data_IF_360743331500
#
_entry.id   IF_360743331500
#
_cell.length_a   1.000
_cell.length_b   1.000
_cell.length_c   1.000
_cell.angle_alpha   90.00
_cell.angle_beta   90.00
_cell.angle_gamma   90.00
#
_symmetry.space_group_name_H-M   'P 1'
#
loop_
_entity.id
_entity.type
_entity.pdbx_description
1 polymer ?
#
# COMPACT_ATOMS: atom_id res chain seq x y z
N UNK A 1 17.73 4.90 -10.35
CA UNK A 1 18.28 3.64 -9.90
C UNK A 1 16.58 2.82 -9.61
N UNK A 2 16.64 1.81 -10.05
CA UNK A 2 15.72 0.90 -9.48
C UNK A 2 15.83 0.63 -8.20
N UNK A 3 14.34 0.24 -7.72
CA UNK A 3 14.16 0.22 -5.94
C UNK A 3 15.11 -1.29 -6.07
N UNK A 4 15.78 -1.79 -4.65
CA UNK A 4 16.36 -2.72 -4.60
C UNK A 4 15.17 -4.09 -4.80
N UNK A 5 15.28 -5.48 -5.73
CA UNK A 5 14.42 -6.31 -6.21
C UNK A 5 13.89 -6.56 -4.65
N UNK A 6 14.87 -7.31 -3.94
CA UNK A 6 14.19 -7.65 -2.39
C UNK A 6 13.60 -6.72 -1.55
N UNK A 7 13.73 -4.98 -2.16
CA UNK A 7 12.72 -4.25 -1.12
C UNK A 7 11.54 -4.28 -1.76
N UNK A 8 11.66 -4.23 -3.17
CA UNK A 8 10.15 -4.18 -4.15
C UNK A 8 9.69 -5.73 -3.97
N UNK A 9 9.88 -6.47 -3.55
CA UNK A 9 9.41 -8.04 -3.65
C UNK A 9 8.53 -7.80 -2.50
N UNK A 10 9.06 -7.63 -1.12
CA UNK A 10 9.09 -7.70 0.09
C UNK A 10 7.57 -6.34 0.20
N UNK A 11 7.70 -5.42 -0.33
CA UNK A 11 6.36 -4.13 -0.72
C UNK A 11 5.20 -4.68 -1.06
N UNK A 12 5.26 -5.52 -2.51
CA UNK A 12 4.60 -5.86 -3.25
C UNK A 12 3.46 -7.21 -2.24
N UNK A 13 4.68 -8.30 -1.23
CA UNK A 13 4.15 -9.17 -0.52
C UNK A 13 2.81 -8.25 0.30
N UNK A 14 3.30 -7.27 0.61
CA UNK A 14 2.73 -6.53 1.85
C UNK A 14 1.62 -6.13 1.28
N UNK A 15 1.34 -5.61 0.19
CA UNK A 15 0.76 -4.87 -0.68
C UNK A 15 -0.80 -5.88 -1.15
N UNK A 16 0.08 -7.36 -1.75
CA UNK A 16 -1.06 -8.43 -2.09
C UNK A 16 -1.60 -8.87 -1.17
N UNK A 17 -0.49 -8.85 0.36
CA UNK A 17 -1.74 -10.25 1.21
C UNK A 17 -2.37 -8.81 1.99
N UNK A 18 -2.45 -7.44 2.06
CA UNK A 18 -3.44 -6.62 2.99
C UNK A 18 -4.57 -6.27 1.47
N UNK A 19 -4.66 -6.63 0.32
CA UNK A 19 -5.19 -7.05 -0.93
C UNK A 19 -6.41 -7.90 -0.56
N UNK A 20 -5.74 -9.30 -0.16
CA UNK A 20 -6.22 -10.21 0.10
C UNK A 20 -6.82 -10.60 0.80
N UNK A 21 -6.94 -9.77 2.28
CA UNK A 21 -8.12 -9.42 3.63
C UNK A 21 -8.92 -8.31 3.37
N UNK A 22 -9.24 -7.84 2.12
CA UNK A 22 -10.22 -6.43 1.99
C UNK A 22 -11.24 -6.79 2.35
N UNK A 23 -12.38 -7.49 1.66
CA UNK A 23 -13.22 -8.45 2.87
C UNK A 23 -13.57 -8.66 4.25
N UNK A 24 -12.48 -8.72 4.72
CA UNK A 24 -12.45 -8.90 6.36
C UNK A 24 -12.42 -7.58 7.56
N UNK A 25 -11.82 -6.52 6.54
CA UNK A 25 -11.67 -5.16 7.11
C UNK A 25 -12.29 -3.97 6.83
N UNK A 26 -13.10 -4.25 5.40
CA UNK A 26 -14.75 -3.73 5.44
C UNK A 26 -14.84 -2.98 6.24
N UNK A 27 -15.72 -3.87 7.53
CA UNK A 27 -16.63 -3.64 8.21
C UNK A 27 -15.65 -2.55 9.54
N UNK A 28 -14.67 -2.75 9.94
CA UNK A 28 -13.97 -2.19 10.66
C UNK A 28 -13.89 -0.83 9.84
N UNK A 29 -13.34 -0.55 8.39
CA UNK A 29 -13.46 0.84 8.10
C UNK A 29 -14.74 1.61 8.25
N UNK A 30 -15.60 0.93 7.74
CA UNK A 30 -17.05 1.25 8.26
C UNK A 30 -17.49 1.77 9.58
N UNK A 31 -17.58 0.91 10.33
CA UNK A 31 -17.53 1.45 11.75
C UNK A 31 -16.40 2.46 12.50
N UNK A 32 -15.20 2.25 11.55
CA UNK A 32 -13.72 3.97 12.60
C UNK A 32 -13.98 4.95 11.74
N UNK A 33 -14.95 4.87 10.36
CA UNK A 33 -14.91 6.28 9.22
C UNK A 33 -16.34 6.16 8.82
N UNK A 34 -17.19 6.10 9.84
CA UNK A 34 -18.71 6.35 9.11
C UNK A 34 -19.07 7.07 8.66
N UNK A 35 -18.18 8.28 8.54
CA UNK A 35 -18.59 9.22 7.28
C UNK A 35 -17.83 8.72 6.17
N UNK A 36 -17.36 8.17 5.66
CA UNK A 36 -16.44 8.37 4.43
C UNK A 36 -17.62 8.14 3.43
N UNK A 37 -17.54 8.86 2.41
CA UNK A 37 -18.17 8.47 0.58
C UNK A 37 -17.42 7.38 0.14
N UNK A 38 -16.13 7.24 0.30
CA UNK A 38 -15.36 6.99 -1.03
C UNK A 38 -14.67 5.49 -0.16
N UNK A 39 -15.26 3.96 0.49
CA UNK A 39 -14.57 3.06 0.91
C UNK A 39 -13.25 3.01 0.49
N UNK A 40 -13.56 2.88 -0.96
CA UNK A 40 -12.53 1.85 -2.15
C UNK A 40 -11.15 3.19 -1.65
N UNK A 41 -11.21 4.47 -2.16
CA UNK A 41 -9.74 5.25 -1.44
C UNK A 41 -9.49 5.15 -0.45
N UNK A 42 -10.49 4.76 0.62
CA UNK A 42 -9.66 4.63 2.25
C UNK A 42 -9.09 3.99 2.38
N UNK A 43 -9.22 2.54 1.60
CA UNK A 43 -8.48 0.96 1.75
C UNK A 43 -7.68 1.26 1.47
N UNK A 44 -7.78 1.86 -0.14
CA UNK A 44 -6.52 2.09 -1.00
C UNK A 44 -5.26 3.01 -0.14
N UNK A 45 -5.84 4.18 0.41
CA UNK A 45 -5.18 4.63 1.54
C UNK A 45 -4.22 3.79 2.63
N UNK A 46 -5.18 3.15 3.18
CA UNK A 46 -4.65 2.36 4.45
C UNK A 46 -3.55 1.20 3.62
N UNK A 47 -4.12 0.59 2.56
CA UNK A 47 -3.20 -0.38 2.26
C UNK A 47 -1.76 0.17 2.05
N UNK A 48 -1.62 1.14 1.08
CA UNK A 48 -0.61 1.84 0.37
C UNK A 48 0.26 2.28 2.07
N UNK A 49 -0.40 3.14 2.56
CA UNK A 49 0.27 4.00 4.08
C UNK A 49 0.77 2.67 4.61
N UNK A 50 0.33 1.22 4.62
CA UNK A 50 0.86 0.52 5.38
C UNK A 50 2.49 -0.03 4.40
N UNK A 51 2.11 -0.04 3.07
CA UNK A 51 3.37 -0.44 2.06
C UNK A 51 4.21 0.45 2.25
N UNK A 52 3.87 1.73 2.56
CA UNK A 52 5.14 2.79 2.83
C UNK A 52 5.74 2.56 3.73
N UNK A 53 5.23 2.70 4.91
CA UNK A 53 5.70 2.37 6.42
C UNK A 53 6.94 1.23 6.08
N UNK A 54 6.56 -0.10 5.59
CA UNK A 54 7.17 -1.31 5.13
C UNK A 54 8.74 -0.54 4.55
N UNK A 55 8.23 0.09 3.40
CA UNK A 55 9.09 0.48 2.25
C UNK A 55 10.40 0.94 2.82
N UNK A 56 9.71 1.92 3.60
CA UNK A 56 10.93 3.19 4.22
C UNK A 56 11.58 2.29 5.47
N UNK A 57 10.73 0.85 6.22
CA UNK A 57 11.54 0.49 7.00
C UNK A 57 12.90 -0.25 6.49
N UNK A 58 12.62 -0.78 5.15
CA UNK A 58 13.13 -1.70 4.71
C UNK A 58 14.53 -0.79 4.11
N UNK A 59 14.62 0.25 3.87
CA UNK A 59 15.65 1.00 3.73
C UNK A 59 16.60 1.76 5.15
N UNK A 60 15.78 1.66 6.19
CA UNK A 60 16.36 2.13 7.58
C UNK A 60 16.99 1.15 7.53
N UNK A 61 16.86 -0.20 7.75
CA UNK A 61 17.23 -1.26 8.22
C UNK A 61 18.35 -1.52 7.57
N UNK A 62 18.70 -1.54 6.44
CA UNK A 62 20.25 -1.19 5.39
C UNK A 62 20.90 -0.26 5.79
N UNK A 63 20.33 0.51 6.67
CA UNK A 63 21.47 2.43 7.03
C UNK A 63 21.33 3.26 5.97
N UNK A 64 19.93 2.97 5.19
CA UNK A 64 20.16 4.13 4.11
C UNK A 64 18.83 4.61 4.75
N UNK A 65 18.30 5.52 3.59
CA UNK A 65 16.96 6.70 3.13
C UNK A 65 16.95 6.64 1.74
N UNK A 66 15.50 5.99 1.58
CA UNK A 66 15.24 6.63 0.09
C UNK A 66 15.27 7.69 -0.53
N UNK A 67 15.40 7.90 -1.81
CA UNK A 67 15.66 9.42 -2.37
C UNK A 67 14.39 9.75 -2.87
N UNK A 68 14.62 11.00 -3.61
CA UNK A 68 12.92 11.02 -4.35
C UNK A 68 12.80 10.13 -5.54
N UNK A 69 13.94 9.68 -6.14
CA UNK A 69 13.54 8.60 -7.07
C UNK A 69 12.60 7.39 -6.86
N UNK A 70 13.44 7.12 -5.86
CA UNK A 70 12.44 5.68 -5.46
C UNK A 70 11.34 5.67 -4.68
N UNK A 71 11.14 7.29 -4.36
CA UNK A 71 9.65 7.15 -4.04
C UNK A 71 9.10 7.57 -5.01
N UNK A 72 9.27 7.95 -6.17
CA UNK A 72 8.56 8.10 -7.23
C UNK A 72 7.96 6.67 -7.99
N UNK A 73 8.98 5.80 -7.74
CA UNK A 73 9.26 4.29 -8.24
C UNK A 73 8.42 3.47 -7.75
N UNK A 74 8.00 4.09 -6.45
CA UNK A 74 7.11 3.12 -5.05
C UNK A 74 5.99 3.83 -5.41
N UNK A 75 5.22 5.07 -5.94
CA UNK A 75 4.10 5.62 -6.25
C UNK A 75 3.82 4.57 -7.55
N UNK A 76 4.85 4.29 -8.36
CA UNK A 76 4.26 4.05 -9.96
C UNK A 76 4.07 2.34 -9.33
N UNK A 77 4.88 1.45 -8.37
CA UNK A 77 4.68 0.56 -8.17
C UNK A 77 3.11 0.49 -7.61
N UNK A 78 2.36 1.38 -6.12
CA UNK A 78 1.67 1.45 -5.69
C UNK A 78 0.26 1.68 -6.60
N UNK A 79 0.45 2.56 -7.61
CA UNK A 79 -0.77 2.94 -8.50
C UNK A 79 -1.18 1.72 -9.16
N UNK A 80 -0.57 0.39 -9.63
CA UNK A 80 -0.68 -0.67 -10.36
C UNK A 80 -1.64 -1.57 -9.81
N UNK A 81 -2.76 -1.49 -8.29
CA UNK A 81 -2.92 -1.99 -7.73
C UNK A 81 -4.30 -1.24 -7.13
N UNK A 82 -4.38 -0.23 -7.84
CA UNK A 82 -5.72 0.39 -7.42
C UNK A 82 -6.87 -0.15 -8.58
N UNK A 83 -6.92 -0.72 -9.38
CA UNK A 83 -8.23 -1.10 -10.12
C UNK A 83 -7.95 -2.72 -9.39
N UNK A 84 -7.77 -3.40 -8.22
CA UNK A 84 -7.47 -4.37 -7.60
C UNK A 84 -8.32 -3.95 -6.61
N UNK A 85 -8.24 -2.74 -5.88
CA UNK A 85 -8.86 -2.61 -4.54
C UNK A 85 -10.19 -1.94 -5.17
N UNK A 86 -10.25 -1.37 -6.16
CA UNK A 86 -11.85 -1.17 -6.70
C UNK A 86 -12.69 -2.23 -7.29
N UNK A 87 -12.22 -3.59 -7.16
CA UNK A 87 -12.94 -4.41 -7.59
C UNK A 87 -13.95 -4.75 -6.39
N UNK A 88 -13.31 -4.74 -5.10
CA UNK A 88 -14.26 -4.87 -4.00
C UNK A 88 -15.43 -4.07 -4.10
N UNK A 89 -15.66 -2.61 -4.43
CA UNK A 89 -16.58 -1.78 -4.60
C UNK A 89 -17.41 -1.79 -5.80
N UNK A 90 -17.79 -2.36 -6.52
CA UNK A 90 -17.93 -2.35 -7.87
C UNK A 90 -19.14 -3.77 -7.66
#
# INVERSE_FOLDING_TARGET
>A
MAIPTDVQEYVEKNIKLMISQTETYIPVIKIVFPYSKNLADGIYNLIIGSALSVFVNQYAIRMKYPTSEDFLEFGKLALKYRDQVDKFFK
#
